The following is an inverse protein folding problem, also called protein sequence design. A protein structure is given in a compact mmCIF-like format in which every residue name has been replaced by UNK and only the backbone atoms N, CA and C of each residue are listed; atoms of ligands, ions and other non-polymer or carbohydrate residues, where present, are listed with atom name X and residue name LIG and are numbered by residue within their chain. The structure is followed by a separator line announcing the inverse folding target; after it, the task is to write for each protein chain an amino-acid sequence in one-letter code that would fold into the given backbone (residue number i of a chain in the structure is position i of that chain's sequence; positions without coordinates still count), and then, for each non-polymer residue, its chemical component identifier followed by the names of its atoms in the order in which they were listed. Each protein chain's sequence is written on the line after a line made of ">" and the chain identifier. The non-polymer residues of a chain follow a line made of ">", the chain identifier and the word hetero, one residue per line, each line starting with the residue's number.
data_IF_317399224832
#
_entry.id   IF_317399224832
#
_cell.length_a   1.000
_cell.length_b   1.000
_cell.length_c   1.000
_cell.angle_alpha   90.00
_cell.angle_beta   90.00
_cell.angle_gamma   90.00
#
_symmetry.space_group_name_H-M   'P 1'
#
loop_
_entity.id
_entity.type
_entity.pdbx_description
1 polymer ?
#
# COMPACT_ATOMS: atom_id res chain seq x y z
N UNK A 1 2.86 1.64 15.04
CA UNK A 1 1.98 2.59 14.93
C UNK A 1 1.23 3.04 13.39
N UNK A 2 0.01 3.64 12.87
CA UNK A 2 -0.13 3.65 11.73
C UNK A 2 -0.09 4.69 10.77
N UNK A 3 0.71 4.95 10.01
CA UNK A 3 1.10 6.53 9.17
C UNK A 3 0.46 6.36 8.30
N UNK A 4 -0.31 7.75 8.04
CA UNK A 4 -1.14 7.80 6.88
C UNK A 4 -0.53 8.99 6.14
N UNK A 5 -0.68 9.17 4.77
CA UNK A 5 -0.35 10.78 3.72
C UNK A 5 -1.88 10.78 3.86
N UNK A 6 -2.24 12.21 4.28
CA UNK A 6 -3.68 13.19 4.46
C UNK A 6 -3.42 14.42 3.32
N UNK A 7 -4.89 14.65 3.01
CA UNK A 7 -5.26 15.99 2.60
C UNK A 7 -6.00 16.98 3.31
N UNK A 8 -5.52 18.00 3.91
CA UNK A 8 -6.47 19.21 4.40
C UNK A 8 -6.42 20.16 2.98
N UNK A 9 -7.55 20.94 3.36
CA UNK A 9 -8.37 21.49 2.47
C UNK A 9 -7.66 23.06 2.66
N UNK A 10 -6.95 24.11 1.91
CA UNK A 10 -6.73 25.45 2.67
C UNK A 10 -7.44 26.32 1.56
N UNK A 11 -7.11 27.61 2.08
CA UNK A 11 -7.62 28.94 0.55
C UNK A 11 -6.65 28.93 -0.37
N UNK A 12 -5.33 28.28 -0.42
CA UNK A 12 -4.85 28.20 -1.45
C UNK A 12 -4.39 26.80 -2.06
N UNK A 13 -5.56 25.56 -1.58
CA UNK A 13 -5.37 24.69 -2.20
C UNK A 13 -5.12 23.43 -1.06
N UNK A 14 -5.37 22.48 -1.43
CA UNK A 14 -5.06 21.15 -0.93
C UNK A 14 -3.77 21.25 -0.69
N UNK A 15 -2.97 20.45 0.73
CA UNK A 15 -1.92 20.19 1.03
C UNK A 15 -1.92 19.10 2.02
N UNK A 16 -1.00 18.45 0.84
CA UNK A 16 -0.27 16.48 1.60
C UNK A 16 0.09 16.85 3.00
N UNK A 17 0.27 16.24 3.85
CA UNK A 17 0.89 15.97 5.46
C UNK A 17 1.29 14.48 5.59
N UNK A 18 2.07 14.37 6.35
CA UNK A 18 2.27 12.75 7.41
C UNK A 18 1.42 13.02 8.15
N UNK A 19 1.03 11.98 8.93
CA UNK A 19 -0.02 11.52 10.17
C UNK A 19 0.34 10.51 10.52
N UNK A 20 -0.22 10.29 11.37
CA UNK A 20 -0.40 8.55 12.55
C UNK A 20 -2.19 8.70 12.46
N UNK A 21 -2.89 8.14 12.78
CA UNK A 21 -4.17 7.67 12.83
C UNK A 21 -3.79 7.45 14.25
N UNK A 22 -4.63 8.10 14.81
CA UNK A 22 -4.93 7.90 16.44
C UNK A 22 -6.61 8.02 17.24
N UNK A 23 -6.85 6.66 17.52
CA UNK A 23 -8.44 6.67 17.93
C UNK A 23 -9.19 7.20 16.08
N UNK A 24 -10.21 8.06 16.82
CA UNK A 24 -10.88 8.62 15.67
C UNK A 24 -9.96 10.20 15.01
N UNK A 25 -9.13 9.86 14.90
CA UNK A 25 -8.31 11.52 14.75
C UNK A 25 -7.37 11.26 14.27
N UNK A 26 -7.25 12.23 13.41
CA UNK A 26 -5.26 11.87 12.70
C UNK A 26 -4.36 13.15 12.89
N UNK A 27 -3.33 12.67 13.63
CA UNK A 27 -2.25 13.47 14.33
C UNK A 27 -1.31 14.16 13.30
N UNK A 28 -1.61 15.66 12.89
CA UNK A 28 -0.09 15.82 11.73
C UNK A 28 0.69 15.48 12.80
N UNK A 29 2.13 14.69 12.21
CA UNK A 29 3.24 14.29 12.93
C UNK A 29 4.31 15.64 13.03
N UNK A 30 4.38 16.28 12.10
CA UNK A 30 5.21 17.44 12.09
C UNK A 30 4.98 18.52 12.70
N UNK A 31 3.92 18.77 12.42
CA UNK A 31 3.21 19.83 12.99
C UNK A 31 3.21 19.58 14.73
N UNK A 32 2.79 18.02 15.11
CA UNK A 32 2.73 17.93 16.36
C UNK A 32 4.30 17.97 17.28
N UNK A 33 5.80 17.48 16.23
CA UNK A 33 6.95 17.22 16.77
C UNK A 33 7.23 19.04 16.46
N UNK A 34 7.01 20.09 15.86
CA UNK A 34 7.26 21.33 16.34
C UNK A 34 6.59 21.79 17.60
N UNK A 35 5.06 21.82 17.55
CA UNK A 35 4.82 21.99 19.02
C UNK A 35 5.38 21.35 19.86
N UNK A 36 5.99 20.16 20.24
CA UNK A 36 6.49 19.51 21.19
C UNK A 36 8.36 19.93 21.36
N UNK A 37 8.84 20.61 20.32
CA UNK A 37 9.75 21.32 20.19
C UNK A 37 9.83 23.09 20.81
N UNK A 38 8.83 23.69 20.35
CA UNK A 38 8.47 24.96 21.31
C UNK A 38 8.05 24.66 22.50
N UNK A 39 7.44 23.79 23.25
CA UNK A 39 7.19 23.38 24.38
C UNK A 39 8.46 23.36 24.77
N UNK A 40 9.41 22.45 24.43
CA UNK A 40 10.81 22.37 25.32
C UNK A 40 11.82 23.46 25.25
N UNK A 41 11.44 24.65 24.61
CA UNK A 41 11.62 26.30 24.58
C UNK A 41 12.93 26.36 23.23
N UNK A 42 12.70 25.03 21.86
CA UNK A 42 13.43 25.43 20.91
C UNK A 42 13.86 26.52 20.37
N UNK A 43 14.70 27.22 19.92
CA UNK A 43 14.54 28.13 19.31
C UNK A 43 13.66 28.91 17.81
N UNK A 44 14.40 27.56 17.35
CA UNK A 44 13.42 27.53 15.40
C UNK A 44 12.82 25.76 15.60
N UNK A 45 11.64 25.73 16.13
CA UNK A 45 10.77 24.67 16.37
C UNK A 45 10.49 24.07 15.24
N UNK A 46 9.95 25.02 13.92
CA UNK A 46 9.60 24.45 13.20
C UNK A 46 10.84 23.56 11.92
N UNK A 47 11.87 24.28 11.73
CA UNK A 47 12.94 24.32 11.28
C UNK A 47 13.18 22.80 12.03
N UNK A 48 13.43 22.41 13.15
CA UNK A 48 13.80 20.79 13.94
C UNK A 48 13.06 20.25 12.86
N UNK A 49 12.06 20.23 13.33
CA UNK A 49 10.57 19.12 12.87
C UNK A 49 10.46 19.38 11.48
N UNK A 50 11.09 19.95 10.25
CA UNK A 50 10.97 19.70 9.02
C UNK A 50 12.06 18.92 8.84
N UNK A 51 13.33 19.35 9.34
CA UNK A 51 14.55 18.18 9.35
C UNK A 51 14.84 17.03 10.03
N UNK A 52 13.67 16.83 11.05
CA UNK A 52 13.54 15.23 11.82
C UNK A 52 12.75 14.80 11.80
N UNK A 53 11.44 15.13 11.07
CA UNK A 53 10.40 14.61 10.97
C UNK A 53 9.82 15.55 9.50
N UNK A 54 9.75 15.32 8.21
CA UNK A 54 9.68 15.64 7.60
C UNK A 54 8.14 15.23 6.98
N UNK A 55 7.45 16.60 6.26
CA UNK A 55 5.35 16.21 6.48
C UNK A 55 5.50 15.23 5.16
N UNK A 56 6.12 14.46 4.47
CA UNK A 56 6.45 13.78 3.26
C UNK A 56 6.92 12.34 3.95
N UNK A 57 6.02 11.80 3.26
CA UNK A 57 6.05 9.88 3.63
C UNK A 57 7.37 9.34 3.29
N UNK A 58 8.01 9.54 2.14
CA UNK A 58 8.84 9.12 1.18
C UNK A 58 10.62 9.57 2.08
N UNK A 59 10.58 11.38 2.12
CA UNK A 59 11.25 11.97 2.92
C UNK A 59 11.55 11.43 4.13
N UNK A 60 10.49 11.23 4.95
CA UNK A 60 10.11 10.19 6.35
C UNK A 60 10.63 9.07 6.11
N UNK A 61 10.68 8.29 5.17
CA UNK A 61 11.36 6.96 5.10
C UNK A 61 12.99 6.77 5.11
N UNK A 62 12.85 7.86 3.95
CA UNK A 62 14.58 8.06 4.08
C UNK A 62 15.43 8.47 5.26
N UNK A 63 14.86 9.06 6.31
CA UNK A 63 15.42 9.57 7.51
C UNK A 63 15.26 8.00 8.31
N UNK A 64 14.30 7.33 8.35
CA UNK A 64 14.87 5.86 8.79
C UNK A 64 14.22 5.57 10.39
N UNK A 65 14.98 4.88 11.41
CA UNK A 65 15.00 4.83 12.72
C UNK A 65 14.74 6.31 13.24
N UNK A 66 15.34 7.10 12.96
CA UNK A 66 15.52 8.38 13.75
C UNK A 66 14.29 9.16 13.63
N UNK A 67 13.81 9.86 12.02
CA UNK A 67 12.35 9.70 11.99
C UNK A 67 11.47 9.59 12.42
N UNK A 68 11.42 7.51 12.56
CA UNK A 68 10.02 6.76 13.00
C UNK A 68 10.29 7.37 15.07
N UNK A 69 11.29 7.34 15.93
CA UNK A 69 11.42 7.64 17.19
C UNK A 69 10.56 8.96 17.33
N UNK A 70 11.36 9.74 16.41
CA UNK A 70 11.02 11.45 16.48
C UNK A 70 9.32 11.71 16.12
N UNK A 71 8.72 10.65 15.53
CA UNK A 71 7.45 10.41 15.05
C UNK A 71 6.71 10.14 16.62
N UNK A 72 7.06 9.11 17.15
CA UNK A 72 6.51 8.33 18.35
C UNK A 72 6.72 9.66 19.23
N UNK A 73 7.08 9.97 19.59
CA UNK A 73 7.11 11.09 20.79
C UNK A 73 6.49 12.47 20.50
N UNK A 74 6.30 12.66 18.87
CA UNK A 74 5.44 13.58 18.13
C UNK A 74 3.68 13.47 18.85
N UNK A 75 3.37 11.86 18.46
CA UNK A 75 2.40 11.47 18.57
C UNK A 75 1.96 11.48 20.20
N UNK A 76 2.67 10.82 20.77
CA UNK A 76 2.57 10.65 22.70
C UNK A 76 2.32 12.15 23.12
N UNK A 77 3.12 12.78 22.36
CA UNK A 77 3.34 14.61 23.18
C UNK A 77 1.69 15.13 22.44
N UNK A 78 1.08 14.72 21.45
CA UNK A 78 -0.30 15.20 20.81
C UNK A 78 -0.84 14.50 21.79
N UNK A 79 -1.25 12.75 21.69
CA UNK A 79 -1.97 12.08 22.57
C UNK A 79 -1.94 12.48 24.09
N UNK A 80 -0.88 13.00 24.60
CA UNK A 80 -1.16 13.83 26.23
C UNK A 80 -1.99 15.06 26.46
N UNK A 81 -1.74 15.63 25.52
CA UNK A 81 -2.67 16.77 25.19
C UNK A 81 -4.18 17.00 25.11
N UNK A 82 -4.08 15.96 24.33
CA UNK A 82 -6.12 14.97 23.85
C UNK A 82 -6.51 14.83 25.18
N UNK A 83 -5.75 14.14 25.92
CA UNK A 83 -6.02 13.58 27.35
C UNK A 83 -5.94 14.39 28.71
N UNK A 84 -5.98 15.58 28.35
CA UNK A 84 -6.10 17.03 29.09
C UNK A 84 -6.79 17.86 28.35
N UNK A 85 -8.04 17.50 28.03
CA UNK A 85 -8.78 17.74 26.76
C UNK A 85 -8.33 19.60 26.18
N UNK A 86 -6.77 19.27 26.19
CA UNK A 86 -6.17 20.43 25.09
C UNK A 86 -5.57 20.12 23.99
N UNK A 87 -5.80 20.00 22.49
CA UNK A 87 -5.29 19.69 21.49
C UNK A 87 -3.80 20.75 21.46
N UNK A 88 -2.80 19.99 21.18
CA UNK A 88 -2.01 20.54 20.90
C UNK A 88 -1.91 21.89 19.97
N UNK A 89 -1.11 22.97 19.94
CA UNK A 89 -1.31 23.67 18.28
C UNK A 89 -0.16 24.01 17.98
N UNK A 90 0.34 24.48 16.65
CA UNK A 90 1.87 24.40 15.94
C UNK A 90 1.92 26.07 16.87
N UNK A 91 3.10 25.94 16.65
CA UNK A 91 4.10 27.42 17.05
C UNK A 91 3.57 28.74 16.46
N UNK A 92 2.71 28.32 15.57
CA UNK A 92 2.07 29.41 14.87
C UNK A 92 0.06 29.09 14.78
N UNK A 93 0.00 28.68 15.88
CA UNK A 93 -1.26 28.61 15.76
C UNK A 93 -1.79 27.09 14.98
N UNK A 94 -1.29 26.54 14.24
CA UNK A 94 -1.62 25.53 13.54
C UNK A 94 -2.33 24.82 13.72
N UNK A 95 -3.34 23.79 13.08
CA UNK A 95 -4.22 22.39 13.60
C UNK A 95 -3.06 21.45 14.06
N UNK A 96 -2.99 20.84 15.15
CA UNK A 96 -2.28 19.47 14.88
C UNK A 96 -3.08 18.24 14.54
N UNK A 97 -4.31 18.37 15.65
CA UNK A 97 -5.17 17.02 15.56
C UNK A 97 -6.27 17.96 14.37
N UNK A 98 -6.53 16.52 13.63
CA UNK A 98 -7.93 16.49 13.02
C UNK A 98 -8.77 15.57 13.03
N UNK A 99 -9.97 15.65 12.99
CA UNK A 99 -10.88 14.39 13.19
C UNK A 99 -10.83 13.89 11.89
N UNK A 100 -11.03 12.49 12.29
CA UNK A 100 -10.99 11.62 10.67
C UNK A 100 -11.59 12.21 9.71
N UNK A 101 -12.77 12.65 9.72
CA UNK A 101 -13.91 12.70 8.58
C UNK A 101 -13.17 14.64 8.13
N UNK A 102 -12.30 15.27 8.89
CA UNK A 102 -12.19 16.25 8.22
C UNK A 102 -11.14 15.90 7.65
N UNK A 103 -10.82 15.17 6.86
CA UNK A 103 -9.66 15.15 6.27
C UNK A 103 -9.69 13.56 5.59
N UNK A 104 -8.81 14.20 4.04
CA UNK A 104 -8.60 13.41 3.09
C UNK A 104 -7.86 12.12 2.72
N UNK A 105 -7.60 10.95 3.41
CA UNK A 105 -6.82 9.95 3.51
C UNK A 105 -6.47 9.40 1.90
N UNK A 106 -4.76 9.94 1.59
CA UNK A 106 -4.29 9.80 0.31
C UNK A 106 -3.82 8.11 0.53
N UNK A 107 -3.38 7.40 -0.41
CA UNK A 107 -2.28 6.43 -0.65
C UNK A 107 -1.04 6.66 0.90
N UNK A 108 -0.77 5.75 0.92
CA UNK A 108 0.14 6.40 2.10
C UNK A 108 1.55 6.80 1.65
N UNK A 109 1.81 6.23 0.56
CA UNK A 109 3.05 6.39 -0.52
C UNK A 109 2.58 6.33 -1.82
N UNK A 110 3.43 7.22 -2.46
CA UNK A 110 3.97 6.94 -4.26
C UNK A 110 5.23 5.97 -4.46
N UNK A 111 4.68 4.57 -4.37
CA UNK A 111 6.27 3.80 -4.75
C UNK A 111 7.43 4.46 -5.04
N UNK A 112 8.34 4.57 -5.11
CA UNK A 112 9.25 4.05 -6.17
C UNK A 112 9.80 3.08 -7.34
N UNK A 113 9.55 2.20 -6.40
CA UNK A 113 9.04 0.66 -7.41
C UNK A 113 8.07 0.27 -6.77
N UNK A 114 7.38 -0.90 -7.95
CA UNK A 114 6.14 -2.02 -7.05
C UNK A 114 6.71 -3.25 -8.01
N UNK A 115 6.72 -3.98 -6.75
CA UNK A 115 6.84 -5.78 -7.73
C UNK A 115 5.90 -5.95 -7.06
N UNK A 116 5.44 -6.94 -7.85
CA UNK A 116 4.26 -7.93 -7.33
C UNK A 116 4.76 -9.22 -7.72
N UNK A 117 4.71 -10.03 -6.57
CA UNK A 117 4.80 -11.78 -6.09
C UNK A 117 3.53 -12.38 -6.79
N UNK A 118 4.12 -13.32 -6.99
CA UNK A 118 3.17 -14.67 -6.76
C UNK A 118 3.44 -15.78 -5.76
N UNK A 119 3.65 -15.44 -4.60
CA UNK A 119 3.59 -16.43 -3.45
C UNK A 119 2.92 -17.13 -2.89
N UNK A 120 1.65 -17.43 -3.29
CA UNK A 120 0.58 -18.40 -3.15
C UNK A 120 0.39 -19.21 -3.65
N UNK A 121 1.13 -20.58 -3.32
CA UNK A 121 0.86 -21.51 -3.86
C UNK A 121 -0.28 -22.38 -4.35
N UNK A 122 -1.33 -22.24 -3.60
CA UNK A 122 -2.52 -23.00 -4.14
C UNK A 122 -3.02 -21.97 -5.14
N UNK A 123 -2.99 -20.20 -5.33
CA UNK A 123 -3.37 -19.83 -6.51
C UNK A 123 -2.50 -20.17 -7.77
N UNK A 124 -0.92 -19.97 -7.56
CA UNK A 124 -0.25 -20.53 -8.56
C UNK A 124 -0.69 -21.64 -8.94
N UNK A 125 -0.85 -22.79 -8.52
CA UNK A 125 -1.23 -24.23 -8.30
C UNK A 125 -2.99 -24.10 -9.61
N UNK A 126 -3.41 -23.38 -9.12
CA UNK A 126 -4.88 -22.79 -9.80
C UNK A 126 -4.69 -22.02 -11.34
N UNK A 127 -4.03 -21.31 -11.17
CA UNK A 127 -3.56 -20.24 -12.36
C UNK A 127 -3.16 -20.96 -13.48
N UNK A 128 -2.05 -21.99 -13.30
CA UNK A 128 -1.44 -23.09 -14.54
C UNK A 128 -3.01 -23.77 -14.87
N UNK A 129 -3.25 -24.48 -13.94
CA UNK A 129 -4.76 -25.57 -14.11
C UNK A 129 -5.74 -25.18 -14.88
N UNK A 130 -6.07 -23.57 -14.89
CA UNK A 130 -7.16 -22.89 -15.99
C UNK A 130 -6.22 -22.80 -17.13
N UNK A 131 -5.01 -22.40 -17.10
CA UNK A 131 -4.04 -22.36 -18.41
C UNK A 131 -3.78 -23.85 -19.03
N UNK A 132 -4.63 -24.86 -18.90
CA UNK A 132 -4.32 -26.10 -19.25
C UNK A 132 -2.77 -26.97 -19.08
N UNK A 133 -2.09 -26.42 -17.93
CA UNK A 133 -0.49 -26.28 -17.55
C UNK A 133 -0.35 -26.73 -16.06
N UNK A 134 0.21 -27.49 -15.95
CA UNK A 134 0.90 -27.73 -14.76
C UNK A 134 2.03 -26.65 -14.11
N UNK A 135 1.75 -26.20 -12.86
CA UNK A 135 2.64 -25.33 -12.19
C UNK A 135 4.41 -26.04 -12.54
N UNK A 136 4.82 -24.90 -12.91
CA UNK A 136 6.44 -24.89 -13.26
C UNK A 136 7.28 -25.43 -12.03
N UNK A 137 7.95 -26.32 -11.87
CA UNK A 137 8.98 -26.64 -11.17
C UNK A 137 9.96 -25.43 -10.82
N UNK A 138 10.57 -24.26 -11.91
CA UNK A 138 11.06 -23.27 -11.53
C UNK A 138 10.17 -22.01 -10.26
N UNK A 139 9.35 -22.58 -10.23
CA UNK A 139 8.47 -21.19 -9.30
C UNK A 139 8.36 -22.10 -7.78
N UNK A 140 9.04 -23.13 -7.50
CA UNK A 140 9.57 -23.86 -6.08
C UNK A 140 11.11 -23.26 -6.23
N UNK A 141 11.79 -22.95 -7.32
CA UNK A 141 13.15 -22.26 -6.96
C UNK A 141 13.34 -21.15 -6.67
N UNK A 142 12.91 -19.60 -6.63
CA UNK A 142 12.81 -18.62 -6.11
C UNK A 142 11.18 -17.68 -6.93
N UNK A 143 10.91 -17.16 -5.99
CA UNK A 143 10.17 -16.31 -5.68
C UNK A 143 9.98 -15.41 -7.15
N UNK A 144 8.97 -15.97 -8.01
CA UNK A 144 8.48 -14.95 -8.97
C UNK A 144 7.83 -13.92 -8.81
N UNK A 145 8.28 -12.73 -9.65
CA UNK A 145 7.37 -11.13 -9.43
C UNK A 145 7.54 -10.90 -10.64
N UNK A 146 6.32 -9.78 -10.66
CA UNK A 146 6.87 -8.84 -12.10
C UNK A 146 6.57 -7.73 -11.41
N UNK A 147 7.12 -6.13 -12.41
CA UNK A 147 7.47 -5.02 -11.88
C UNK A 147 6.04 -4.13 -12.26
N UNK A 148 5.25 -3.86 -11.20
CA UNK A 148 3.81 -3.12 -11.26
C UNK A 148 4.14 -1.34 -11.74
N UNK A 149 2.94 -0.98 -12.01
CA UNK A 149 3.05 0.41 -12.63
C UNK A 149 3.00 1.17 -11.46
N UNK A 150 4.05 1.87 -10.83
CA UNK A 150 3.91 2.39 -9.25
C UNK A 150 3.72 3.71 -9.17
N UNK A 151 3.16 4.30 -10.54
CA UNK A 151 2.40 6.09 -10.84
C UNK A 151 1.49 5.71 -10.63
N UNK A 152 0.39 4.57 -11.27
CA UNK A 152 -1.25 4.62 -11.26
C UNK A 152 -1.80 4.21 -9.98
N UNK A 153 -1.14 4.86 -8.58
CA UNK A 153 -1.73 4.12 -7.24
C UNK A 153 -3.03 5.00 -7.23
N UNK A 154 -4.08 4.30 -6.40
CA UNK A 154 -5.21 4.86 -5.96
C UNK A 154 -5.16 4.82 -4.26
N UNK A 155 -5.66 6.03 -3.47
CA UNK A 155 -5.13 5.71 -1.88
C UNK A 155 -7.42 5.10 -1.73
N UNK A 156 -7.42 5.05 -0.58
CA UNK A 156 -8.70 4.67 -0.14
C UNK A 156 -9.83 5.66 -0.10
N UNK A 157 -10.72 5.06 -0.51
CA UNK A 157 -12.07 5.73 -1.09
C UNK A 157 -11.89 6.30 -2.63
N UNK A 158 -10.76 6.06 -3.41
CA UNK A 158 -10.76 6.70 -4.80
C UNK A 158 -11.95 5.92 -5.63
N UNK A 159 -12.57 6.07 -6.69
CA UNK A 159 -12.91 5.69 -7.80
C UNK A 159 -11.85 4.95 -8.46
N UNK A 160 -11.96 3.91 -8.99
CA UNK A 160 -11.23 3.20 -9.82
C UNK A 160 -11.30 3.47 -11.28
N UNK A 161 -10.65 3.89 -12.63
CA UNK A 161 -11.27 3.73 -13.91
C UNK A 161 -11.35 2.30 -14.13
N UNK A 162 -12.39 1.96 -14.75
CA UNK A 162 -12.65 1.12 -15.68
C UNK A 162 -12.07 1.48 -17.55
N UNK A 163 -10.84 0.64 -17.65
CA UNK A 163 -10.25 0.58 -18.63
C UNK A 163 -10.96 0.40 -19.62
N UNK A 164 -10.94 1.15 -21.12
CA UNK A 164 -11.98 0.87 -22.25
C UNK A 164 -11.85 -0.28 -22.77
N UNK A 165 -10.44 -0.94 -22.64
CA UNK A 165 -9.83 -2.22 -23.60
C UNK A 165 -9.96 -3.99 -23.16
N UNK A 166 -11.15 -3.38 -21.53
CA UNK A 166 -10.89 -4.66 -21.04
C UNK A 166 -12.85 -4.54 -20.71
N UNK A 167 -13.40 -6.08 -20.85
CA UNK A 167 -14.54 -6.36 -20.30
C UNK A 167 -14.17 -7.25 -19.33
N UNK A 168 -12.92 -7.72 -18.64
CA UNK A 168 -13.09 -8.43 -17.69
C UNK A 168 -12.01 -7.80 -16.62
N UNK A 169 -12.74 -6.66 -15.72
CA UNK A 169 -12.23 -5.97 -14.98
C UNK A 169 -12.12 -7.27 -13.67
N UNK A 170 -11.19 -7.14 -12.56
CA UNK A 170 -11.12 -7.85 -11.52
C UNK A 170 -10.19 -6.99 -10.45
N UNK A 171 -10.14 -7.97 -9.20
CA UNK A 171 -9.58 -7.35 -8.23
C UNK A 171 -8.48 -8.07 -7.36
N UNK A 172 -7.49 -7.83 -6.77
CA UNK A 172 -6.62 -8.92 -6.35
C UNK A 172 -5.73 -8.59 -4.91
N UNK A 173 -6.79 -9.66 -3.95
CA UNK A 173 -6.66 -8.39 -2.47
C UNK A 173 -5.27 -9.63 -1.62
N UNK A 174 -4.39 -8.63 -1.74
CA UNK A 174 -2.81 -8.67 -1.04
C UNK A 174 -2.55 -7.90 0.05
N UNK A 175 -1.40 -8.12 0.38
CA UNK A 175 -0.95 -7.03 1.55
C UNK A 175 0.94 -6.99 0.88
N UNK A 176 0.56 -5.48 0.98
CA UNK A 176 2.09 -5.00 0.75
C UNK A 176 3.22 -5.04 1.93
N UNK A 177 4.65 -4.96 1.43
CA UNK A 177 5.60 -5.15 2.37
C UNK A 177 5.97 -3.37 1.89
N UNK A 178 6.48 -2.61 2.63
CA UNK A 178 7.20 -1.27 2.33
C UNK A 178 8.87 -1.08 2.88
N UNK A 179 9.80 -1.25 2.13
CA UNK A 179 10.84 -0.97 2.47
C UNK A 179 11.32 0.18 3.32
N UNK A 180 11.74 0.35 4.17
CA UNK A 180 12.54 1.71 5.14
C UNK A 180 13.73 1.62 5.30
N UNK A 181 14.66 0.86 4.57
CA UNK A 181 16.18 0.85 4.99
C UNK A 181 16.43 0.06 3.16
N UNK A 182 17.40 1.32 3.04
CA UNK A 182 18.45 0.86 2.07
C UNK A 182 19.10 -0.16 1.98
N UNK A 183 19.52 -1.28 1.19
CA UNK A 183 19.92 -2.63 1.14
C UNK A 183 20.13 -3.20 -0.22
N UNK A 184 21.39 -4.14 -0.18
CA UNK A 184 21.67 -4.70 -1.76
C UNK A 184 21.97 -6.41 -1.10
N UNK A 185 22.28 -7.32 -1.28
CA UNK A 185 22.52 -8.41 -1.17
C UNK A 185 22.25 -9.05 0.27
N UNK A 186 20.90 -9.16 0.84
CA UNK A 186 20.73 -9.25 2.03
C UNK A 186 20.33 -10.62 2.07
N UNK A 187 21.05 -11.53 2.65
CA UNK A 187 20.37 -12.43 3.63
C UNK A 187 19.24 -12.28 4.39
N UNK A 188 18.43 -13.54 4.08
CA UNK A 188 16.79 -13.80 4.51
C UNK A 188 17.02 -13.16 5.94
N UNK A 189 17.70 -13.17 6.86
CA UNK A 189 17.56 -12.53 8.45
C UNK A 189 17.77 -10.78 8.39
N UNK A 190 18.61 -10.80 7.56
CA UNK A 190 19.28 -9.33 7.47
C UNK A 190 17.73 -8.66 6.67
N UNK A 191 17.28 -9.22 5.72
CA UNK A 191 16.04 -8.30 5.10
C UNK A 191 14.92 -8.21 5.87
N UNK A 192 14.69 -8.89 6.92
CA UNK A 192 13.52 -8.45 7.53
C UNK A 192 13.23 -6.71 8.38
N UNK A 193 14.86 -6.79 8.73
CA UNK A 193 15.51 -5.38 9.45
C UNK A 193 15.13 -4.60 8.46
N UNK A 194 15.06 -4.35 6.96
CA UNK A 194 14.76 -3.65 6.17
C UNK A 194 13.53 -3.27 5.91
N UNK A 195 12.27 -3.68 6.31
CA UNK A 195 10.89 -3.43 6.28
C UNK A 195 10.52 -2.41 6.86
N UNK A 196 9.88 -1.50 6.56
CA UNK A 196 9.32 -0.17 7.32
C UNK A 196 7.98 -0.42 8.24
N UNK A 197 7.24 -1.41 7.08
CA UNK A 197 5.67 -1.89 7.71
C UNK A 197 5.03 -2.40 6.55
N UNK A 198 3.83 -2.76 6.48
CA UNK A 198 2.71 -3.52 5.89
C UNK A 198 1.53 -2.73 5.63
N UNK A 199 1.21 -2.17 4.34
CA UNK A 199 -0.21 -1.74 4.08
C UNK A 199 -0.83 -2.91 2.88
N UNK A 200 -2.54 -2.72 2.76
CA UNK A 200 -3.16 -3.40 2.05
C UNK A 200 -3.37 -3.11 0.61
N UNK A 201 -2.47 -3.74 -0.44
CA UNK A 201 -2.36 -3.73 -1.65
C UNK A 201 -3.66 -4.10 -2.31
N UNK A 202 -4.71 -3.67 -3.41
CA UNK A 202 -5.44 -3.91 -4.33
C UNK A 202 -4.99 -4.72 -5.86
N UNK A 203 -4.35 -5.19 -5.98
CA UNK A 203 -3.67 -5.40 -7.72
C UNK A 203 -4.77 -5.62 -8.84
N UNK A 204 -5.77 -4.21 -9.31
CA UNK A 204 -6.12 -4.63 -10.43
C UNK A 204 -6.03 -4.97 -11.79
N UNK A 205 -7.04 -5.92 -11.62
CA UNK A 205 -6.25 -6.53 -13.15
C UNK A 205 -7.27 -6.50 -14.28
N UNK A 206 -6.88 -6.03 -15.59
CA UNK A 206 -7.76 -6.90 -17.07
C UNK A 206 -7.67 -7.88 -17.39
N UNK A 207 -8.24 -8.99 -17.42
CA UNK A 207 -8.07 -10.39 -17.13
C UNK A 207 -7.87 -10.68 -19.01
N UNK A 208 -8.82 -9.69 -19.51
CA UNK A 208 -8.52 -10.47 -20.99
C UNK A 208 -7.31 -10.09 -21.42
N UNK A 209 -6.76 -8.89 -21.30
CA UNK A 209 -6.11 -8.38 -21.68
C UNK A 209 -4.29 -8.69 -20.76
N UNK A 210 -4.72 -9.39 -19.58
CA UNK A 210 -3.68 -9.97 -19.65
C UNK A 210 -3.37 -11.42 -19.91
N UNK A 211 -4.51 -11.95 -20.41
CA UNK A 211 -4.51 -13.28 -21.22
C UNK A 211 -3.78 -13.08 -22.52
N UNK A 212 -4.15 -12.24 -23.03
CA UNK A 212 -3.41 -12.30 -24.40
C UNK A 212 -1.80 -11.66 -24.41
N UNK A 213 -1.06 -11.13 -22.98
CA UNK A 213 -0.19 -10.83 -22.69
C UNK A 213 0.75 -12.13 -22.77
N UNK A 214 0.10 -12.59 -21.98
CA UNK A 214 1.13 -14.29 -21.31
C UNK A 214 1.12 -15.12 -22.40
N UNK A 215 -0.02 -15.17 -23.59
CA UNK A 215 -0.16 -15.79 -24.19
C UNK A 215 1.13 -15.80 -25.27
N UNK A 216 1.84 -14.17 -25.42
CA UNK A 216 2.94 -13.88 -26.13
C UNK A 216 4.18 -14.18 -25.32
N UNK A 217 4.19 -14.88 -24.40
CA UNK A 217 5.44 -14.72 -23.22
C UNK A 217 5.94 -13.88 -23.03
N UNK A 218 4.76 -12.40 -22.73
CA UNK A 218 5.63 -11.05 -22.41
C UNK A 218 4.30 -11.00 -21.38
N UNK A 219 4.50 -9.69 -20.01
CA UNK A 219 3.17 -9.30 -19.10
C UNK A 219 3.67 -9.87 -17.36
N UNK A 220 2.58 -9.61 -16.65
CA UNK A 220 1.49 -8.95 -16.80
C UNK A 220 2.58 -7.27 -17.75
N UNK A 221 1.12 -6.77 -18.23
CA UNK A 221 2.07 -4.97 -18.54
C UNK A 221 0.43 -4.54 -18.54
N UNK A 222 0.01 -4.25 -20.00
CA UNK A 222 -1.27 -3.28 -20.32
C UNK A 222 -2.41 -3.75 -19.03
N UNK A 223 -2.45 -5.30 -18.91
CA UNK A 223 -3.08 -5.53 -18.18
C UNK A 223 -3.35 -5.66 -16.94
N UNK A 224 -2.52 -4.62 -15.85
CA UNK A 224 -2.18 -4.64 -14.66
C UNK A 224 -1.73 -3.22 -14.37
N UNK A 225 -1.31 -2.19 -15.37
CA UNK A 225 -0.74 -1.02 -15.44
C UNK A 225 -1.33 -0.12 -14.81
N UNK A 226 -2.90 -0.08 -15.39
CA UNK A 226 -3.95 1.13 -15.03
C UNK A 226 -4.35 1.11 -13.40
N UNK A 227 -4.27 0.31 -12.58
CA UNK A 227 -4.41 0.90 -11.13
C UNK A 227 -3.69 -0.25 -10.36
N UNK A 228 -3.51 0.60 -9.07
CA UNK A 228 -3.26 -0.06 -7.86
C UNK A 228 -3.75 0.32 -7.19
N UNK A 229 -4.40 -0.22 -5.68
CA UNK A 229 -4.96 0.06 -4.59
C UNK A 229 -4.11 0.12 -3.26
N UNK A 230 -3.86 1.49 -2.80
CA UNK A 230 -2.93 1.37 -2.10
C UNK A 230 -3.39 1.71 -0.35
N UNK A 231 -3.17 1.18 1.08
CA UNK A 231 -3.87 1.69 1.89
C UNK A 231 -4.62 0.93 3.02
N UNK A 232 -5.11 1.50 4.17
CA UNK A 232 -5.51 2.99 4.22
C UNK A 232 -4.33 3.38 4.60
N UNK A 233 -3.41 2.76 5.44
CA UNK A 233 -2.32 3.53 6.07
C UNK A 233 -0.81 2.27 6.12
N UNK A 234 -0.10 2.70 6.58
CA UNK A 234 1.37 2.01 6.80
C UNK A 234 1.81 1.95 7.93
N UNK A 235 1.30 0.50 8.55
CA UNK A 235 1.27 0.02 10.15
C UNK A 235 3.03 -0.62 9.92
N UNK A 236 3.66 0.36 10.63
CA UNK A 236 4.83 -0.65 11.04
C UNK A 236 5.58 -1.50 11.83
N UNK A 237 6.53 -2.19 11.20
CA UNK A 237 6.42 -3.65 11.91
C UNK A 237 6.54 -3.85 12.63
N UNK A 238 6.61 -2.93 14.25
CA UNK A 238 6.26 -3.40 15.52
C UNK A 238 4.82 -3.22 16.14
N UNK A 239 3.82 -2.96 15.29
CA UNK A 239 2.50 -2.75 15.21
C UNK A 239 1.62 -4.05 14.49
N UNK A 240 2.41 -4.12 13.09
CA UNK A 240 2.06 -5.25 12.25
C UNK A 240 2.44 -6.86 13.12
N UNK A 241 3.39 -6.68 13.55
CA UNK A 241 4.82 -8.13 13.07
C UNK A 241 5.26 -8.30 12.16
N UNK A 242 6.44 -9.04 11.91
CA UNK A 242 7.13 -8.75 10.61
C UNK A 242 6.45 -10.21 9.58
N UNK A 243 6.21 -10.82 10.48
CA UNK A 243 5.37 -12.21 9.41
C UNK A 243 3.95 -12.84 9.81
N UNK A 244 3.25 -11.98 10.66
CA UNK A 244 2.23 -12.79 11.35
C UNK A 244 1.24 -13.11 10.48
N UNK A 245 0.52 -14.19 11.02
CA UNK A 245 -0.32 -14.86 10.06
C UNK A 245 -1.93 -13.83 9.92
N UNK A 246 -2.20 -13.08 9.42
CA UNK A 246 -3.40 -11.48 9.72
C UNK A 246 -4.61 -12.66 8.69
N UNK A 247 -5.67 -12.45 9.15
CA UNK A 247 -7.34 -12.67 8.07
C UNK A 247 -7.00 -11.64 6.78
N UNK A 248 -7.14 -12.22 5.51
CA UNK A 248 -7.88 -11.25 4.91
C UNK A 248 -9.18 -11.21 4.56
N UNK A 249 -9.66 -10.35 4.49
CA UNK A 249 -11.13 -10.82 3.55
C UNK A 249 -11.42 -10.09 2.56
N UNK A 250 -12.19 -9.91 2.06
CA UNK A 250 -13.00 -9.61 0.77
C UNK A 250 -14.49 -9.36 0.69
N UNK A 251 -14.90 -7.98 0.38
CA UNK A 251 -16.39 -7.75 0.51
C UNK A 251 -16.29 -6.95 -0.84
N UNK A 252 -17.78 -7.04 -1.54
CA UNK A 252 -18.22 -6.81 -2.28
C UNK A 252 -19.74 -6.33 -2.34
N UNK A 253 -19.77 -4.76 -2.36
CA UNK A 253 -21.08 -4.30 -1.93
C UNK A 253 -21.70 -4.68 -0.17
N UNK A 254 -20.94 -4.50 0.18
CA UNK A 254 -21.23 -5.10 1.42
C UNK A 254 -21.62 -6.47 1.99
N UNK A 255 -21.27 -7.45 0.55
CA UNK A 255 -21.25 -8.87 1.05
C UNK A 255 -20.08 -9.50 1.08
N UNK A 256 -19.65 -10.24 1.98
CA UNK A 256 -18.70 -11.05 1.85
C UNK A 256 -18.34 -12.04 1.06
N UNK A 257 -17.43 -11.94 0.03
CA UNK A 257 -17.03 -12.60 -1.15
C UNK A 257 -16.32 -14.23 -0.93
N UNK A 258 -15.06 -13.72 -0.04
CA UNK A 258 -14.34 -14.65 0.34
C UNK A 258 -12.69 -14.17 1.65
N UNK A 259 -12.33 -15.29 2.22
CA UNK A 259 -11.75 -15.09 3.58
C UNK A 259 -10.35 -15.99 2.89
N UNK A 260 -9.37 -15.27 3.42
CA UNK A 260 -7.71 -16.07 3.60
C UNK A 260 -6.48 -15.71 4.41
N UNK A 261 -5.76 -16.15 4.58
CA UNK A 261 -4.78 -15.56 5.38
C UNK A 261 -3.17 -15.26 5.24
N UNK A 262 -2.68 -14.34 5.33
CA UNK A 262 -1.12 -13.92 4.70
C UNK A 262 0.11 -15.40 4.97
N UNK A 263 -0.52 -15.99 5.92
CA UNK A 263 0.34 -17.26 6.67
C UNK A 263 0.44 -18.39 5.73
N UNK A 264 -0.53 -18.75 4.52
CA UNK A 264 -1.10 -19.53 3.65
C UNK A 264 0.38 -19.33 2.40
N UNK A 265 1.08 -18.12 2.48
CA UNK A 265 1.89 -17.77 1.64
C UNK A 265 3.13 -18.88 1.80
N UNK A 266 3.57 -19.51 0.33
CA UNK A 266 4.39 -19.66 0.02
C UNK A 266 6.03 -19.35 0.18
N UNK A 267 5.93 -18.24 0.14
CA UNK A 267 7.19 -17.50 0.02
C UNK A 267 7.33 -16.23 0.88
N UNK A 268 8.15 -16.25 2.12
CA UNK A 268 8.33 -15.41 3.22
C UNK A 268 8.85 -13.97 2.88
N UNK A 269 7.97 -13.16 3.59
CA UNK A 269 8.55 -11.48 3.28
C UNK A 269 10.33 -11.86 3.07
N UNK A 270 11.33 -12.25 4.05
CA UNK A 270 12.51 -12.40 3.86
C UNK A 270 13.48 -13.11 3.15
N UNK A 271 12.64 -13.99 2.38
CA UNK A 271 13.08 -14.60 1.10
C UNK A 271 12.53 -13.80 -0.05
N UNK A 272 11.81 -12.78 -0.36
CA UNK A 272 11.30 -12.35 -1.39
C UNK A 272 12.05 -10.76 -1.50
N UNK A 273 12.60 -10.05 -0.29
CA UNK A 273 13.35 -8.93 -0.03
C UNK A 273 14.75 -9.89 -0.31
N UNK A 274 15.18 -10.93 -0.15
CA UNK A 274 16.59 -11.41 0.05
C UNK A 274 16.30 -11.69 -1.71
N UNK A 275 16.01 -12.08 -2.20
CA UNK A 275 15.96 -12.12 -3.71
C UNK A 275 16.08 -11.51 -4.63
N UNK A 276 15.25 -10.32 -4.51
CA UNK A 276 14.89 -9.04 -5.06
C UNK A 276 16.40 -7.88 -5.27
N UNK A 277 17.02 -8.42 -3.76
CA UNK A 277 17.83 -7.89 -3.60
C UNK A 277 19.53 -8.43 -4.35
N UNK A 278 19.48 -9.06 -4.43
CA UNK A 278 20.56 -9.99 -5.11
C UNK A 278 20.78 -9.44 -6.38
N UNK A 279 22.48 -8.49 -6.52
CA UNK A 279 22.83 -7.66 -7.21
C UNK A 279 22.31 -6.24 -8.12
N UNK A 280 20.42 -5.88 -7.11
CA UNK A 280 19.78 -4.96 -7.16
C UNK A 280 19.95 -3.75 -5.33
N UNK A 281 20.23 -2.80 -5.84
CA UNK A 281 19.48 -2.10 -4.18
C UNK A 281 17.89 -1.90 -4.13
N UNK A 282 17.54 -1.57 -2.90
CA UNK A 282 16.45 -1.84 -2.49
C UNK A 282 16.58 -0.94 -1.89
N UNK A 283 15.64 0.20 -2.22
CA UNK A 283 15.64 1.36 -1.53
C UNK A 283 14.21 2.31 -0.41
N UNK A 284 14.18 2.77 0.80
CA UNK A 284 12.93 3.31 1.14
C UNK A 284 11.74 3.72 0.46
N UNK A 285 10.84 3.16 0.71
CA UNK A 285 9.44 3.49 -0.54
C UNK A 285 9.59 2.62 -1.27
N UNK A 286 10.48 1.91 -1.90
CA UNK A 286 10.12 0.30 -2.94
C UNK A 286 8.94 -0.25 -2.10
N UNK A 287 8.23 -0.51 -3.00
CA UNK A 287 7.03 -1.78 -2.32
C UNK A 287 6.89 -3.11 -2.87
N UNK A 288 6.64 -4.04 -2.52
CA UNK A 288 6.82 -5.79 -2.72
C UNK A 288 5.54 -5.99 -2.18
N UNK A 289 4.31 -6.42 -3.36
CA UNK A 289 2.96 -7.06 -3.27
C UNK A 289 3.32 -8.58 -2.96
N UNK A 290 2.57 -9.24 -2.33
CA UNK A 290 2.34 -10.61 -1.48
C UNK A 290 2.52 -11.21 -3.19
N UNK A 291 1.11 -11.20 -4.23
CA UNK A 291 0.58 -12.03 -4.57
C UNK A 291 -1.11 -12.02 -3.95
N UNK A 292 -1.92 -12.35 -4.63
CA UNK A 292 -3.22 -12.62 -4.08
C UNK A 292 -3.55 -13.99 -3.41
N UNK A 293 -3.84 -14.18 -2.18
CA UNK A 293 -4.24 -15.88 -2.06
C UNK A 293 -5.29 -16.49 -2.56
N UNK A 294 -5.55 -17.50 -2.69
CA UNK A 294 -6.68 -19.01 -3.10
C UNK A 294 -7.91 -18.13 -3.03
N UNK A 295 -8.46 -17.92 -4.05
CA UNK A 295 -9.72 -17.03 -3.89
C UNK A 295 -10.10 -15.38 -3.42
N UNK A 296 -8.68 -15.00 -3.60
CA UNK A 296 -8.74 -13.53 -3.16
C UNK A 296 -8.78 -12.80 -4.53
N UNK A 297 -9.30 -13.38 -5.39
CA UNK A 297 -9.65 -12.60 -6.57
C UNK A 297 -10.99 -12.90 -7.03
N UNK A 298 -11.63 -12.54 -8.38
CA UNK A 298 -12.70 -12.74 -8.62
C UNK A 298 -12.44 -13.95 -9.68
N UNK A 299 -11.24 -13.84 -10.44
CA UNK A 299 -11.05 -14.90 -11.01
C UNK A 299 -11.42 -16.08 -10.30
N UNK A 300 -10.40 -16.49 -9.80
CA UNK A 300 -10.40 -17.46 -8.65
C UNK A 300 -11.94 -17.75 -7.92
N UNK A 301 -12.54 -16.92 -7.44
CA UNK A 301 -13.84 -16.87 -7.19
C UNK A 301 -15.22 -17.37 -8.45
N UNK A 302 -14.78 -17.32 -9.77
CA UNK A 302 -15.54 -17.29 -10.64
C UNK A 302 -16.62 -16.32 -10.63
N UNK A 303 -16.46 -14.79 -10.34
CA UNK A 303 -17.53 -13.86 -9.45
C UNK A 303 -17.25 -12.25 -10.03
N UNK A 304 -17.86 -11.70 -11.20
CA UNK A 304 -17.17 -10.80 -11.56
C UNK A 304 -17.40 -9.69 -10.55
N UNK A 305 -16.52 -8.56 -10.39
CA UNK A 305 -17.77 -7.13 -10.20
C UNK A 305 -17.89 -6.19 -11.39
N UNK A 306 -18.94 -5.39 -11.12
CA UNK A 306 -19.74 -4.54 -12.10
C UNK A 306 -19.03 -3.01 -12.18
N UNK A 307 -19.72 -2.37 -13.49
CA UNK A 307 -19.36 -0.91 -12.90
C UNK A 307 -20.01 -0.20 -12.12
N UNK A 308 -19.43 0.36 -10.95
CA UNK A 308 -20.14 0.91 -9.80
C UNK A 308 -20.45 0.32 -8.59
N UNK A 309 -19.81 -1.34 -8.84
CA UNK A 309 -19.22 -2.12 -7.43
C UNK A 309 -17.99 -1.34 -6.39
N UNK A 310 -18.84 -1.32 -5.29
CA UNK A 310 -17.43 -1.13 -4.62
C UNK A 310 -17.20 -2.63 -4.19
N UNK A 311 -15.54 -2.35 -3.91
CA UNK A 311 -14.61 -3.35 -3.24
C UNK A 311 -13.91 -2.73 -2.35
N UNK A 312 -14.29 -3.60 -0.88
CA UNK A 312 -13.21 -3.55 0.09
C UNK A 312 -12.49 -4.88 0.65
N UNK A 313 -11.38 -4.14 0.70
CA UNK A 313 -10.73 -5.57 1.21
C UNK A 313 -10.13 -5.27 3.11
N UNK A 314 -10.73 -5.89 3.84
CA UNK A 314 -9.99 -6.11 4.89
C UNK A 314 -8.77 -6.85 5.83
N UNK A 315 -8.11 -6.25 6.31
CA UNK A 315 -6.72 -6.89 6.90
C UNK A 315 -6.46 -6.93 8.21
N UNK A 316 -6.86 -7.80 9.08
CA UNK A 316 -6.39 -8.07 10.72
C UNK A 316 -5.19 -6.34 10.73
N UNK A 317 -4.83 -5.64 11.86
CA UNK A 317 -4.18 -4.82 12.11
C UNK A 317 -3.96 -3.43 10.88
N UNK A 318 -4.16 -4.18 9.64
CA UNK A 318 -3.87 -2.84 8.97
C UNK A 318 -4.63 -2.42 8.66
N UNK A 319 -6.33 -2.44 8.35
CA UNK A 319 -7.60 -2.10 8.67
C UNK A 319 -7.95 -2.15 6.95
N UNK A 320 -9.06 -1.47 6.74
CA UNK A 320 -9.96 -1.61 5.64
C UNK A 320 -9.35 -0.28 4.63
N UNK A 321 -9.28 -0.96 2.84
CA UNK A 321 -8.92 -0.22 1.87
C UNK A 321 -10.11 -0.47 0.84
N UNK A 322 -10.66 0.86 0.39
CA UNK A 322 -11.97 0.59 -0.17
C UNK A 322 -12.07 1.20 -1.68
N UNK A 323 -12.63 0.97 -2.39
CA UNK A 323 -12.75 1.47 -4.01
C UNK A 323 -13.90 1.27 -4.00
N UNK A 324 -14.50 2.27 -5.15
CA UNK A 324 -15.42 2.22 -6.12
C UNK A 324 -14.97 1.84 -7.25
N UNK A 325 -15.63 1.03 -8.32
CA UNK A 325 -15.40 0.58 -9.77
C UNK A 325 -15.95 1.66 -10.52
N UNK A 326 -14.99 2.45 -11.22
CA UNK A 326 -15.92 3.42 -12.48
C UNK A 326 -16.33 2.35 -13.14
N UNK A 327 -17.13 3.38 -14.61
CA UNK A 327 -17.63 3.12 -15.27
C UNK A 327 -16.71 2.48 -16.63
N UNK A 328 -16.76 1.71 -17.45
CA UNK A 328 -16.40 1.73 -18.75
C UNK A 328 -16.09 3.40 -19.57
N UNK A 329 -15.36 3.99 -20.03
CA UNK A 329 -15.12 5.18 -20.83
C UNK A 329 -15.76 4.31 -22.33
N UNK A 330 -15.81 5.45 -23.14
CA UNK A 330 -15.79 5.46 -24.09
C UNK A 330 -14.81 4.95 -25.25
N UNK A 331 -14.98 3.54 -25.62
CA UNK A 331 -13.98 3.14 -26.71
C UNK A 331 -13.31 4.19 -27.31
N UNK A 332 -12.22 4.55 -27.12
CA UNK A 332 -11.29 5.06 -28.16
C UNK A 332 -10.67 3.89 -28.90
N UNK A 333 -11.10 3.15 -29.83
CA UNK A 333 -10.65 2.02 -30.58
C UNK A 333 -9.36 2.75 -31.30
N UNK A 334 -8.22 2.37 -30.80
CA UNK A 334 -6.93 2.34 -31.84
C UNK A 334 -6.63 1.22 -32.58
N UNK A 335 -7.26 1.76 -33.84
CA UNK A 335 -7.33 0.68 -34.48
C UNK A 335 -5.58 0.35 -35.00
N UNK A 336 -5.23 -0.63 -34.68
CA UNK A 336 -3.87 -0.76 -34.84
C UNK A 336 -4.05 -1.56 -35.90
N UNK A 337 -3.87 -0.83 -37.82
CA UNK A 337 -3.64 -0.87 -38.82
C UNK A 337 -1.96 -0.89 -38.93
N UNK A 338 -2.09 -2.56 -39.62
CA UNK A 338 -0.68 -2.97 -40.05
C UNK A 338 -0.43 -2.11 -41.28
N UNK A 339 0.28 -1.25 -41.38
CA UNK A 339 0.50 -0.47 -42.87
C UNK A 339 0.88 -1.26 -43.68
#
# INVERSE_FOLDING_TARGET
>A
MKLVTFEIKTVLGPFTRLGALWDKYVVDLNLAAAARFADLGQLEPRRLADALLPPDMLAFLDLGRDALAEARHALEFAAAGMGKNRAPEGPRGERVVHGRDDVLLLAPLKPRALRDFFAYEDHALKAWARAGSSLPASWYDHPMYFKGNHREIYGPDREVPWPSYTRRFDFEAEVACVVGRTGRNLSRLQAHTHIAGFTILNDFSARDMMKSELACGMGPGKGKDFAYGLGPCLVTVDEAGPEEDLEIQVWVNGELWSKGRTGDRYWSWGLMLSHVSQEETLYPGDVLGSGTFFRGCGLDLERWVNPGDEVELRVDKLGSLRHKIGKPQAQTRLKYERG
#
